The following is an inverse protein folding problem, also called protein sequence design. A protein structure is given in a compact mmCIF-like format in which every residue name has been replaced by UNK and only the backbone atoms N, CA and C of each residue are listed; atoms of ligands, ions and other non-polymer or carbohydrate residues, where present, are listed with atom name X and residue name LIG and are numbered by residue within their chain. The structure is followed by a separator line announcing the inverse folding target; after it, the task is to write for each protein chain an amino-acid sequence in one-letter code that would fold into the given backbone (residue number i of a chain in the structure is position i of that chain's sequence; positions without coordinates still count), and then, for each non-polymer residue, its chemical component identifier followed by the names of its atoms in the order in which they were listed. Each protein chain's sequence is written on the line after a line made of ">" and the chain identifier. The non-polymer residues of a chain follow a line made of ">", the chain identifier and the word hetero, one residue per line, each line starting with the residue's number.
data_IF_349029479619
#
_entry.id   IF_349029479619
#
_cell.length_a   1.000
_cell.length_b   1.000
_cell.length_c   1.000
_cell.angle_alpha   90.00
_cell.angle_beta   90.00
_cell.angle_gamma   90.00
#
_symmetry.space_group_name_H-M   'P 1'
#
loop_
_entity.id
_entity.type
_entity.pdbx_description
1 polymer ?
#
# COMPACT_ATOMS: atom_id res chain seq x y z
N UNK A 1 -17.32 42.98 50.27
CA UNK A 1 -16.86 43.86 48.92
C UNK A 1 -16.82 42.94 48.29
N UNK A 2 -16.69 42.45 47.06
CA UNK A 2 -16.28 41.20 46.28
C UNK A 2 -15.69 41.70 45.14
N UNK A 3 -14.28 41.10 45.11
CA UNK A 3 -13.26 41.62 44.17
C UNK A 3 -13.62 40.30 43.04
N UNK A 4 -14.13 40.62 42.51
CA UNK A 4 -14.00 39.03 41.12
C UNK A 4 -13.46 40.35 39.87
N UNK A 5 -12.06 39.28 39.67
CA UNK A 5 -11.33 39.52 38.40
C UNK A 5 -11.98 39.35 37.51
N UNK A 6 -11.65 40.45 35.71
CA UNK A 6 -12.33 40.23 34.57
C UNK A 6 -10.75 38.86 34.21
N UNK A 7 -11.39 37.37 33.91
CA UNK A 7 -10.64 36.45 33.69
C UNK A 7 -10.42 36.60 32.26
N UNK A 8 -9.03 36.91 31.48
CA UNK A 8 -8.12 36.27 30.65
C UNK A 8 -9.12 35.47 29.97
N UNK A 9 -10.31 35.47 29.26
CA UNK A 9 -10.94 34.67 28.63
C UNK A 9 -10.13 33.35 27.39
N UNK A 10 -9.80 32.02 28.41
CA UNK A 10 -9.04 31.14 27.94
C UNK A 10 -9.39 30.47 26.07
N UNK A 11 -10.57 30.73 26.27
CA UNK A 11 -11.04 30.52 24.37
C UNK A 11 -10.79 31.09 23.51
N UNK A 12 -9.93 32.07 23.64
CA UNK A 12 -9.87 33.05 22.73
C UNK A 12 -8.85 32.05 21.86
N UNK A 13 -7.48 31.31 22.19
CA UNK A 13 -6.60 30.54 21.66
C UNK A 13 -7.35 29.37 20.95
N UNK A 14 -8.33 29.38 20.80
CA UNK A 14 -9.18 28.20 20.21
C UNK A 14 -10.11 28.75 18.86
N UNK A 15 -10.36 30.07 18.79
CA UNK A 15 -11.29 30.72 17.94
C UNK A 15 -10.80 30.27 16.92
N UNK A 16 -11.93 29.55 16.16
CA UNK A 16 -11.27 28.75 14.86
C UNK A 16 -11.65 30.09 13.30
N UNK A 17 -10.37 30.04 13.38
CA UNK A 17 -10.45 31.01 12.11
C UNK A 17 -10.99 31.13 10.57
N UNK A 18 -11.67 31.38 10.06
CA UNK A 18 -12.57 30.97 8.88
C UNK A 18 -11.73 32.06 7.85
N UNK A 19 -11.52 31.48 6.50
CA UNK A 19 -11.04 32.69 5.52
C UNK A 19 -12.55 33.03 4.90
N UNK A 20 -12.23 34.29 4.67
CA UNK A 20 -13.50 35.39 4.28
C UNK A 20 -13.33 35.40 3.01
N UNK A 21 -13.70 34.29 1.75
CA UNK A 21 -14.16 34.31 0.42
C UNK A 21 -14.20 35.09 -0.08
N UNK A 22 -15.27 36.26 -0.14
CA UNK A 22 -15.91 37.40 -0.34
C UNK A 22 -14.72 38.83 -0.72
N UNK A 23 -13.42 38.69 0.30
CA UNK A 23 -12.23 39.41 0.25
C UNK A 23 -11.01 38.91 -0.61
N UNK A 24 -11.10 37.50 -0.79
CA UNK A 24 -9.97 37.07 -1.50
C UNK A 24 -10.07 37.25 -2.83
N UNK A 25 -8.73 37.66 -3.21
CA UNK A 25 -8.85 38.26 -4.90
C UNK A 25 -8.96 36.91 -6.02
N UNK A 26 -9.15 37.15 -6.62
CA UNK A 26 -9.86 36.11 -7.70
C UNK A 26 -8.15 35.17 -8.19
N UNK A 27 -7.21 35.83 -8.05
CA UNK A 27 -5.85 35.63 -8.43
C UNK A 27 -5.31 34.53 -7.77
N UNK A 28 -5.76 34.20 -6.35
CA UNK A 28 -5.71 33.54 -5.70
C UNK A 28 -5.86 31.79 -5.61
N UNK A 29 -7.79 32.28 -5.95
CA UNK A 29 -8.71 31.11 -6.70
C UNK A 29 -7.63 30.35 -7.88
N UNK A 30 -7.36 31.06 -8.28
CA UNK A 30 -6.52 30.30 -9.87
C UNK A 30 -5.45 29.94 -9.57
N UNK A 31 -4.56 30.39 -8.48
CA UNK A 31 -2.84 29.96 -8.13
C UNK A 31 -3.40 28.41 -7.93
N UNK A 32 -4.56 28.51 -6.61
CA UNK A 32 -4.50 27.01 -5.93
C UNK A 32 -5.23 26.07 -6.98
N UNK A 33 -6.08 26.70 -7.73
CA UNK A 33 -6.97 25.92 -8.85
C UNK A 33 -5.97 25.04 -9.46
N UNK A 34 -4.94 25.84 -9.96
CA UNK A 34 -3.42 25.27 -10.83
C UNK A 34 -2.93 24.67 -10.00
N UNK A 35 -2.74 24.64 -8.48
CA UNK A 35 -1.72 23.99 -8.01
C UNK A 35 -2.77 22.89 -7.54
N UNK A 36 -4.06 22.53 -7.23
CA UNK A 36 -4.56 21.49 -6.93
C UNK A 36 -4.86 20.74 -8.21
N UNK A 37 -4.95 21.51 -9.48
CA UNK A 37 -5.15 20.45 -10.95
C UNK A 37 -4.02 19.31 -10.82
N UNK A 38 -2.90 19.69 -10.17
CA UNK A 38 -1.42 18.82 -10.41
C UNK A 38 -2.01 17.33 -9.50
N UNK A 39 -2.36 17.72 -8.16
CA UNK A 39 -2.59 16.88 -7.56
C UNK A 39 -3.89 15.95 -7.97
N UNK A 40 -4.80 16.06 -8.62
CA UNK A 40 -5.76 15.67 -9.09
C UNK A 40 -5.23 14.90 -10.42
N UNK A 41 -4.91 15.38 -10.98
CA UNK A 41 -3.96 14.69 -12.39
C UNK A 41 -3.40 13.68 -12.01
N UNK A 42 -2.61 13.89 -10.78
CA UNK A 42 -1.37 12.70 -9.88
C UNK A 42 -2.43 11.65 -9.27
N UNK A 43 -3.17 12.03 -8.68
CA UNK A 43 -4.26 10.78 -7.90
C UNK A 43 -4.81 10.07 -9.13
N UNK A 44 -5.62 10.87 -10.29
CA UNK A 44 -6.52 9.93 -11.28
C UNK A 44 -5.26 9.37 -11.77
N UNK A 45 -3.71 9.34 -12.21
CA UNK A 45 -2.60 8.73 -13.16
C UNK A 45 -2.56 7.55 -12.09
N UNK A 46 -2.38 7.61 -10.54
CA UNK A 46 -2.59 6.67 -9.59
C UNK A 46 -3.33 5.66 -9.60
N UNK A 47 -4.32 6.40 -9.70
CA UNK A 47 -5.54 5.21 -9.66
C UNK A 47 -5.91 4.44 -10.77
N UNK A 48 -5.74 5.19 -11.87
CA UNK A 48 -5.73 4.71 -13.21
C UNK A 48 -4.73 3.05 -13.16
N UNK A 49 -3.31 3.42 -13.06
CA UNK A 49 -2.85 2.37 -12.55
C UNK A 49 -3.10 1.57 -11.54
N UNK A 50 -3.54 1.47 -10.48
CA UNK A 50 -4.02 1.06 -9.48
C UNK A 50 -5.07 -0.55 -9.91
N UNK A 51 -6.16 0.48 -11.29
CA UNK A 51 -7.20 -0.63 -11.39
C UNK A 51 -6.96 -1.27 -12.39
N UNK A 52 -5.62 -0.95 -13.10
CA UNK A 52 -5.00 -2.03 -14.44
C UNK A 52 -5.04 -3.21 -13.89
N UNK A 53 -4.78 -3.52 -12.81
CA UNK A 53 -3.78 -4.79 -12.04
C UNK A 53 -2.43 -4.87 -12.81
N UNK A 54 -1.69 -3.78 -12.41
CA UNK A 54 -0.83 -3.41 -11.77
C UNK A 54 -0.18 -3.84 -10.80
N UNK A 55 0.69 -4.89 -10.32
CA UNK A 55 1.25 -4.85 -8.77
C UNK A 55 2.66 -4.39 -8.58
N UNK A 56 2.45 -3.26 -7.99
CA UNK A 56 3.97 -2.46 -7.91
C UNK A 56 4.22 -3.29 -6.35
N UNK A 57 5.65 -2.91 -6.04
CA UNK A 57 6.06 -3.55 -4.92
C UNK A 57 6.80 -4.48 -4.79
N UNK A 58 7.38 -4.91 -3.33
CA UNK A 58 8.62 -6.38 -3.55
C UNK A 58 7.53 -7.29 -2.98
N UNK A 59 7.44 -8.46 -3.18
CA UNK A 59 6.77 -9.53 -2.51
C UNK A 59 7.12 -9.78 -1.34
N UNK A 60 6.53 -9.93 -0.28
CA UNK A 60 6.78 -10.59 1.41
C UNK A 60 7.10 -11.88 1.88
N UNK A 61 6.56 -12.50 0.45
CA UNK A 61 7.05 -13.92 0.43
C UNK A 61 6.65 -15.11 -0.92
N UNK A 62 7.69 -15.74 -1.03
CA UNK A 62 7.45 -16.79 -2.55
C UNK A 62 7.50 -18.18 -2.34
N UNK A 63 6.94 -18.86 -3.30
CA UNK A 63 6.79 -20.44 -3.68
C UNK A 63 7.22 -21.09 -4.85
N UNK A 64 7.80 -22.10 -5.27
CA UNK A 64 7.76 -22.13 -6.26
C UNK A 64 7.19 -24.14 -6.02
N UNK A 65 6.30 -24.40 -7.09
CA UNK A 65 5.48 -25.72 -7.49
C UNK A 65 6.68 -26.62 -8.41
N UNK A 66 6.06 -27.88 -8.17
CA UNK A 66 6.74 -28.64 -9.23
C UNK A 66 6.93 -28.62 -10.50
N UNK A 67 6.43 -28.08 -10.92
CA UNK A 67 6.28 -27.19 -12.92
C UNK A 67 6.90 -25.99 -12.74
N UNK A 68 7.83 -25.36 -11.62
CA UNK A 68 9.04 -24.17 -11.80
C UNK A 68 7.77 -23.70 -11.89
N UNK A 69 6.58 -22.94 -11.06
CA UNK A 69 5.71 -22.11 -11.28
C UNK A 69 5.90 -21.08 -9.78
N UNK A 70 6.32 -19.57 -10.33
CA UNK A 70 6.48 -19.32 -9.09
C UNK A 70 4.94 -18.16 -8.47
N UNK A 71 5.17 -18.31 -7.53
CA UNK A 71 3.70 -17.88 -6.51
C UNK A 71 4.44 -16.87 -5.61
N UNK A 72 3.69 -15.57 -5.93
CA UNK A 72 4.26 -14.55 -4.93
C UNK A 72 3.29 -13.57 -3.94
N UNK A 73 3.63 -13.70 -2.76
CA UNK A 73 2.58 -12.86 -1.61
C UNK A 73 2.50 -11.66 -2.05
N UNK A 74 1.94 -10.45 -1.86
CA UNK A 74 1.92 -9.38 -1.74
C UNK A 74 0.82 -8.49 -0.94
N UNK A 75 1.10 -7.69 -0.35
CA UNK A 75 -0.32 -7.19 0.80
C UNK A 75 -1.67 -7.06 -0.12
N UNK A 76 -1.57 -7.00 -1.82
CA UNK A 76 -2.67 -6.70 -2.60
C UNK A 76 -3.35 -8.62 -2.60
N UNK A 77 -2.47 -9.33 -2.75
CA UNK A 77 -2.90 -10.70 -2.54
C UNK A 77 -2.02 -11.60 -3.02
N UNK A 78 -2.18 -12.74 -3.37
CA UNK A 78 -1.43 -14.33 -4.13
C UNK A 78 -1.45 -13.88 -5.07
N UNK A 79 -0.10 -14.49 -6.41
CA UNK A 79 -0.22 -14.04 -7.51
C UNK A 79 0.86 -14.61 -8.24
N UNK A 80 0.34 -15.35 -9.28
CA UNK A 80 0.89 -16.64 -9.77
C UNK A 80 1.79 -15.88 -11.09
N UNK A 81 2.98 -16.35 -11.26
CA UNK A 81 3.72 -16.11 -12.63
C UNK A 81 3.61 -16.93 -13.44
N UNK A 82 2.89 -16.79 -14.66
CA UNK A 82 2.78 -17.13 -16.29
C UNK A 82 3.63 -16.75 -17.38
N UNK A 83 4.31 -17.29 -17.86
CA UNK A 83 4.68 -16.59 -19.24
C UNK A 83 5.03 -14.79 -19.41
N UNK A 84 5.57 -14.34 -17.77
CA UNK A 84 6.09 -13.40 -17.69
C UNK A 84 4.73 -12.54 -17.07
N UNK A 85 3.91 -13.02 -17.26
CA UNK A 85 2.73 -12.17 -16.80
C UNK A 85 2.47 -12.39 -15.23
N UNK A 86 1.46 -11.78 -14.53
CA UNK A 86 0.94 -12.25 -12.84
C UNK A 86 -0.20 -12.23 -12.77
N UNK A 87 -0.96 -13.18 -12.93
CA UNK A 87 -2.11 -13.33 -12.61
C UNK A 87 -2.64 -13.53 -11.22
N UNK A 88 -3.90 -13.23 -10.58
CA UNK A 88 -3.89 -12.54 -9.18
C UNK A 88 -4.51 -14.30 -8.93
N UNK A 89 -4.66 -15.10 -7.77
CA UNK A 89 -5.38 -16.50 -7.73
C UNK A 89 -5.80 -16.06 -6.21
N UNK A 90 -5.29 -15.08 -5.67
CA UNK A 90 -6.03 -15.04 -4.18
C UNK A 90 -6.14 -13.43 -3.86
N UNK A 91 -7.63 -13.05 -3.63
CA UNK A 91 -7.62 -11.73 -3.26
C UNK A 91 -6.85 -11.35 -1.99
N UNK A 92 -7.15 -9.86 -2.02
CA UNK A 92 -6.70 -8.62 -1.25
C UNK A 92 -7.24 -9.18 0.12
N UNK A 93 -5.94 -9.77 1.12
CA UNK A 93 -6.23 -9.90 2.31
C UNK A 93 -5.39 -8.84 3.70
N UNK A 94 -5.77 -8.56 4.38
CA UNK A 94 -5.26 -7.58 5.44
C UNK A 94 -3.79 -7.91 5.74
N UNK A 95 -3.38 -9.09 5.45
CA UNK A 95 -2.13 -9.56 5.81
C UNK A 95 -1.50 -10.35 4.81
N UNK A 96 -0.26 -10.19 4.12
CA UNK A 96 0.39 -10.90 2.98
C UNK A 96 0.77 -12.41 3.25
N UNK A 97 -0.03 -13.56 2.77
CA UNK A 97 0.36 -14.71 3.30
C UNK A 97 1.93 -15.00 3.59
N UNK A 98 2.37 -15.87 4.31
CA UNK A 98 3.19 -17.26 4.23
C UNK A 98 2.65 -17.78 3.50
N UNK A 99 3.09 -18.12 2.36
CA UNK A 99 3.38 -19.77 1.40
C UNK A 99 4.95 -20.35 1.50
N UNK A 100 3.96 -21.55 0.52
CA UNK A 100 4.46 -23.04 1.04
C UNK A 100 3.80 -23.95 -0.40
N UNK A 101 4.70 -24.79 -1.13
CA UNK A 101 4.32 -25.68 -1.76
C UNK A 101 4.75 -27.06 -1.28
N UNK A 102 3.99 -28.12 -1.03
CA UNK A 102 4.11 -29.16 -0.96
C UNK A 102 4.89 -30.45 -2.50
N UNK A 103 5.31 -31.11 -1.83
CA UNK A 103 5.51 -32.02 -2.94
C UNK A 103 4.62 -32.61 -3.90
N UNK A 104 3.19 -32.85 -2.94
CA UNK A 104 2.54 -33.56 -3.43
C UNK A 104 1.22 -32.24 -4.17
N UNK A 105 2.04 -30.94 -4.65
CA UNK A 105 1.42 -30.16 -5.45
C UNK A 105 -0.12 -29.27 -4.35
N UNK A 106 0.58 -29.22 -3.23
CA UNK A 106 -0.07 -28.55 -2.61
C UNK A 106 0.32 -27.51 -1.90
N UNK A 107 -0.76 -26.27 -2.47
CA UNK A 107 -0.09 -24.57 -1.91
C UNK A 107 -0.73 -24.33 -0.81
N UNK A 108 0.19 -24.07 0.11
CA UNK A 108 -0.25 -23.89 1.59
C UNK A 108 -0.31 -22.26 1.69
N UNK A 109 -1.21 -21.14 2.14
CA UNK A 109 -1.31 -20.03 2.31
C UNK A 109 -2.34 -19.88 3.77
N UNK A 110 -0.91 -19.64 4.41
CA UNK A 110 -1.21 -19.32 5.64
C UNK A 110 -0.89 -17.84 6.54
N UNK A 111 -2.25 -17.46 6.72
CA UNK A 111 -2.37 -15.77 7.56
C UNK A 111 -2.21 -15.95 8.57
N UNK A 112 -2.05 -14.79 9.53
CA UNK A 112 -1.82 -14.49 10.76
C UNK A 112 -2.95 -15.32 11.80
N UNK A 113 -3.86 -15.73 11.19
CA UNK A 113 -4.89 -16.40 12.48
C UNK A 113 -5.35 -17.37 11.31
N UNK A 114 -5.49 -17.38 9.69
CA UNK A 114 -6.38 -18.28 8.86
C UNK A 114 -5.17 -19.46 8.35
N UNK A 115 -5.33 -20.70 8.05
CA UNK A 115 -4.81 -21.43 6.84
C UNK A 115 -6.03 -21.77 6.06
N UNK A 116 -5.42 -21.75 4.46
CA UNK A 116 -5.95 -22.43 3.54
C UNK A 116 -4.55 -23.37 2.82
N UNK A 117 -5.64 -24.39 2.28
CA UNK A 117 -4.49 -25.20 1.40
C UNK A 117 -5.24 -25.28 0.12
N UNK A 118 -4.68 -25.23 -0.88
CA UNK A 118 -5.40 -25.58 -2.15
C UNK A 118 -4.45 -26.77 -2.90
N UNK A 119 -5.21 -27.46 -3.80
CA UNK A 119 -4.77 -28.23 -4.26
C UNK A 119 -4.69 -27.49 -6.16
N UNK A 120 -3.36 -27.66 -6.51
CA UNK A 120 -2.62 -26.94 -7.43
C UNK A 120 -3.20 -27.61 -9.00
N UNK A 121 -3.25 -29.16 -8.81
CA UNK A 121 -3.65 -29.52 -9.88
C UNK A 121 -5.31 -30.03 -10.35
N UNK A 122 -6.13 -29.77 -9.31
CA UNK A 122 -6.97 -29.60 -9.67
C UNK A 122 -7.53 -27.54 -9.48
N UNK A 123 -6.69 -26.77 -9.97
CA UNK A 123 -6.84 -25.94 -9.86
C UNK A 123 -6.92 -25.00 -10.94
N UNK A 124 -7.43 -24.03 -10.94
CA UNK A 124 -7.28 -23.44 -12.71
C UNK A 124 -6.81 -21.59 -12.65
N UNK A 125 -4.76 -21.82 -12.64
CA UNK A 125 -4.96 -20.64 -12.29
C UNK A 125 -4.60 -19.44 -13.47
N UNK A 126 -4.85 -19.76 -14.31
CA UNK A 126 -5.21 -18.97 -15.83
C UNK A 126 -6.45 -18.11 -15.43
N UNK A 127 -7.54 -18.74 -14.99
CA UNK A 127 -8.81 -17.86 -14.49
C UNK A 127 -8.12 -17.34 -12.79
N UNK A 128 -7.60 -17.57 -12.46
CA UNK A 128 -7.53 -17.25 -10.73
C UNK A 128 -8.32 -18.04 -10.30
N UNK A 129 -8.78 -19.06 -10.33
CA UNK A 129 -9.92 -20.30 -9.53
C UNK A 129 -8.88 -21.01 -8.60
N UNK A 130 -8.92 -21.03 -7.43
CA UNK A 130 -8.26 -22.16 -6.37
C UNK A 130 -8.95 -23.63 -6.30
N UNK A 131 -9.15 -24.56 -6.21
CA UNK A 131 -9.07 -25.51 -5.32
C UNK A 131 -9.24 -25.84 -4.09
N UNK A 132 -10.32 -24.99 -3.18
CA UNK A 132 -9.89 -25.12 -1.36
C UNK A 132 -9.86 -26.41 -1.23
N UNK A 133 -8.83 -27.18 -0.86
CA UNK A 133 -9.32 -28.97 -0.36
C UNK A 133 -9.28 -28.36 1.51
N UNK A 134 -8.70 -27.48 2.05
CA UNK A 134 -8.91 -27.64 3.48
C UNK A 134 -9.03 -26.02 3.75
N UNK A 135 -9.28 -25.70 4.48
CA UNK A 135 -9.38 -24.15 5.23
C UNK A 135 -9.89 -24.35 6.75
N UNK A 136 -9.00 -23.82 7.78
CA UNK A 136 -8.84 -23.86 8.87
C UNK A 136 -9.00 -22.35 9.54
N UNK A 137 -9.53 -22.13 10.92
CA UNK A 137 -8.93 -21.13 11.70
C UNK A 137 -7.56 -21.37 12.24
N UNK A 138 -6.42 -20.72 12.48
CA UNK A 138 -5.44 -21.26 13.69
C UNK A 138 -4.83 -19.87 14.37
N UNK A 139 -5.71 -20.02 15.40
CA UNK A 139 -4.82 -18.46 16.19
C UNK A 139 -3.59 -18.93 16.62
N UNK A 140 -2.54 -17.62 16.14
CA UNK A 140 -1.47 -17.63 16.64
C UNK A 140 -0.95 -18.84 15.57
N UNK A 141 -0.80 -18.78 14.72
CA UNK A 141 -0.55 -19.35 13.32
C UNK A 141 1.09 -19.52 13.18
N UNK A 142 1.74 -20.92 13.63
CA UNK A 142 3.04 -21.11 13.48
C UNK A 142 3.22 -21.52 12.51
N UNK A 143 2.26 -21.74 11.31
CA UNK A 143 2.98 -22.12 9.81
C UNK A 143 3.14 -20.53 9.37
N UNK A 144 2.78 -19.53 9.39
CA UNK A 144 2.64 -17.91 9.25
C UNK A 144 3.70 -17.77 9.77
N UNK A 145 4.16 -17.46 10.73
CA UNK A 145 5.11 -17.25 11.45
C UNK A 145 6.61 -18.09 11.16
N UNK A 146 6.74 -19.17 10.69
CA UNK A 146 7.73 -19.94 10.38
C UNK A 146 7.88 -19.58 8.83
N UNK A 147 7.51 -19.48 8.05
CA UNK A 147 7.41 -19.21 6.64
C UNK A 147 7.34 -17.40 6.52
N UNK A 148 7.34 -16.64 7.46
CA UNK A 148 7.40 -15.19 7.95
C UNK A 148 9.60 -15.11 7.50
N UNK A 149 9.96 -16.54 9.16
CA UNK A 149 11.31 -16.52 9.58
C UNK A 149 11.81 -16.88 8.02
N UNK A 150 11.47 -17.49 7.56
CA UNK A 150 12.03 -18.19 6.01
C UNK A 150 11.85 -17.93 4.88
N UNK A 151 11.02 -16.67 4.50
CA UNK A 151 10.42 -16.25 3.46
C UNK A 151 11.62 -16.02 2.45
N UNK A 152 12.85 -16.09 2.72
CA UNK A 152 14.27 -16.00 2.11
C UNK A 152 14.46 -16.56 1.26
N UNK A 153 14.06 -18.13 1.52
CA UNK A 153 14.34 -19.37 1.04
C UNK A 153 13.15 -20.50 1.33
N UNK A 154 13.20 -21.43 -0.70
CA UNK A 154 11.90 -21.96 -0.66
C UNK A 154 12.84 -23.39 -0.84
N UNK A 155 12.93 -24.74 -0.36
CA UNK A 155 13.50 -25.45 -1.13
C UNK A 155 12.45 -26.62 -1.94
N UNK A 156 12.76 -26.84 -3.38
CA UNK A 156 11.63 -27.34 -3.76
C UNK A 156 12.62 -28.42 -4.78
N UNK A 157 11.90 -29.45 -5.14
CA UNK A 157 12.39 -30.40 -6.54
C UNK A 157 13.71 -30.56 -6.45
N UNK A 158 14.43 -30.95 -5.19
CA UNK A 158 16.24 -31.22 -5.23
C UNK A 158 16.71 -29.82 -5.30
N UNK A 159 16.46 -28.66 -5.00
CA UNK A 159 16.72 -27.05 -5.68
C UNK A 159 16.37 -26.41 -4.55
N UNK A 160 17.20 -25.63 -3.93
CA UNK A 160 16.66 -24.22 -3.35
C UNK A 160 16.22 -22.96 -3.87
N UNK A 161 15.40 -22.25 -3.87
CA UNK A 161 15.28 -20.99 -4.63
C UNK A 161 15.37 -20.20 -3.73
N UNK A 162 16.08 -18.68 -3.60
CA UNK A 162 16.30 -17.86 -2.91
C UNK A 162 15.94 -16.61 -3.54
N UNK A 163 15.43 -15.91 -2.34
CA UNK A 163 14.70 -14.74 -3.16
C UNK A 163 15.93 -12.96 -2.67
N UNK A 164 16.22 -12.32 -3.34
CA UNK A 164 17.08 -11.45 -3.31
C UNK A 164 16.17 -10.09 -3.81
N UNK A 165 16.30 -9.49 -2.88
CA UNK A 165 15.71 -7.88 -3.36
C UNK A 165 16.53 -6.91 -3.22
N UNK A 166 16.11 -5.58 -3.98
CA UNK A 166 17.17 -4.32 -3.83
C UNK A 166 16.12 -3.50 -3.92
N UNK A 167 16.52 -2.40 -3.45
CA UNK A 167 15.63 -1.05 -3.51
C UNK A 167 14.14 -0.61 -4.48
N UNK A 168 14.69 -1.55 -5.37
CA UNK A 168 13.65 -1.52 -6.50
C UNK A 168 13.34 -2.38 -7.74
N UNK A 169 14.04 -3.75 -7.09
CA UNK A 169 13.78 -5.08 -7.85
C UNK A 169 13.78 -6.47 -6.67
N UNK A 170 13.38 -7.10 -7.35
CA UNK A 170 13.45 -8.21 -6.93
C UNK A 170 13.99 -9.52 -7.58
N UNK A 171 14.75 -10.69 -7.42
CA UNK A 171 15.05 -11.40 -8.38
C UNK A 171 14.74 -13.28 -7.26
N UNK A 172 15.24 -14.35 -7.82
CA UNK A 172 14.62 -15.10 -7.18
C UNK A 172 15.75 -16.17 -8.01
N UNK A 173 17.16 -16.75 -7.32
CA UNK A 173 17.35 -17.51 -7.86
C UNK A 173 17.60 -19.09 -7.33
N UNK A 174 17.93 -19.67 -8.29
CA UNK A 174 18.04 -21.19 -8.13
C UNK A 174 19.11 -21.96 -8.25
N UNK A 175 19.45 -22.57 -6.68
CA UNK A 175 20.84 -23.20 -6.50
C UNK A 175 20.73 -24.80 -6.35
N UNK A 176 21.34 -25.23 -7.43
CA UNK A 176 21.87 -26.97 -7.46
C UNK A 176 23.00 -27.08 -7.76
N UNK A 177 23.47 -28.06 -6.83
CA UNK A 177 24.50 -28.81 -7.22
C UNK A 177 26.02 -27.52 -7.05
N UNK A 178 25.44 -26.64 -6.19
CA UNK A 178 26.74 -25.69 -6.21
C UNK A 178 26.32 -24.50 -7.09
N UNK A 179 25.72 -24.81 -8.33
CA UNK A 179 25.84 -23.31 -9.09
C UNK A 179 24.39 -22.72 -8.75
N UNK A 180 24.38 -21.53 -8.53
CA UNK A 180 23.43 -20.65 -8.67
C UNK A 180 23.02 -19.99 -10.09
N UNK A 181 22.23 -20.11 -10.42
CA UNK A 181 21.55 -19.52 -11.48
C UNK A 181 20.16 -18.10 -11.57
N UNK A 182 20.33 -17.64 -11.75
CA UNK A 182 18.89 -16.52 -11.86
C UNK A 182 17.43 -17.36 -13.04
N UNK A 183 16.95 -17.62 -11.95
CA UNK A 183 15.13 -18.46 -12.14
C UNK A 183 14.14 -17.56 -12.78
N UNK A 184 13.67 -16.56 -11.31
CA UNK A 184 13.06 -15.35 -11.88
C UNK A 184 13.50 -13.79 -11.57
N UNK A 185 12.78 -13.03 -12.68
CA UNK A 185 13.79 -11.34 -12.84
C UNK A 185 12.09 -10.58 -12.27
N UNK A 186 11.72 -9.70 -11.75
CA UNK A 186 10.57 -8.22 -12.21
C UNK A 186 10.83 -8.42 -13.01
N UNK A 187 9.74 -8.04 -13.93
CA UNK A 187 9.50 -7.84 -15.20
C UNK A 187 10.10 -5.84 -15.32
N UNK A 188 10.58 -5.31 -16.09
CA UNK A 188 10.91 -3.94 -16.56
C UNK A 188 10.20 -2.98 -15.96
N UNK A 189 8.86 -3.54 -16.22
CA UNK A 189 7.87 -2.50 -16.50
C UNK A 189 7.20 -2.35 -15.10
N UNK A 190 7.49 -3.19 -14.31
CA UNK A 190 7.17 -3.38 -13.05
C UNK A 190 8.18 -2.69 -11.98
N UNK A 191 9.16 -2.70 -12.18
CA UNK A 191 10.37 -2.06 -11.68
C UNK A 191 9.97 -0.34 -11.80
N UNK A 192 9.45 -0.09 -13.46
CA UNK A 192 9.32 1.66 -13.40
C UNK A 192 7.99 1.74 -12.46
N UNK A 193 7.18 1.08 -12.64
CA UNK A 193 5.77 1.12 -11.72
C UNK A 193 6.13 1.61 -10.15
N UNK A 194 7.00 0.57 -9.57
CA UNK A 194 7.34 0.58 -8.49
C UNK A 194 8.20 1.88 -8.18
N UNK A 195 8.96 1.89 -9.07
CA UNK A 195 9.91 3.07 -8.85
C UNK A 195 9.02 4.58 -8.96
N UNK A 196 8.39 4.80 -9.77
CA UNK A 196 7.40 5.92 -9.97
C UNK A 196 6.68 6.11 -9.05
N UNK A 197 5.56 5.34 -8.57
CA UNK A 197 5.10 5.31 -7.40
C UNK A 197 5.87 5.57 -5.64
N UNK A 198 7.07 5.17 -5.47
CA UNK A 198 7.79 5.34 -4.57
C UNK A 198 8.63 7.15 -4.81
N UNK A 199 8.68 7.30 -5.54
CA UNK A 199 9.33 8.59 -5.95
C UNK A 199 7.65 9.89 -6.28
N UNK A 200 6.74 9.17 -6.38
CA UNK A 200 5.25 9.86 -6.27
C UNK A 200 4.98 10.23 -5.06
N UNK A 201 4.95 9.35 -3.80
CA UNK A 201 5.38 9.15 -2.56
C UNK A 201 5.94 10.29 -1.56
N UNK A 202 7.24 9.88 -1.98
CA UNK A 202 8.22 10.92 -1.71
C UNK A 202 7.88 12.15 -2.20
N UNK A 203 7.32 12.69 -3.28
CA UNK A 203 7.28 14.13 -3.74
C UNK A 203 5.73 14.81 -3.19
N UNK A 204 5.27 13.64 -2.45
CA UNK A 204 3.43 14.51 -2.35
C UNK A 204 3.91 15.10 -0.81
N UNK A 205 5.14 14.61 0.00
CA UNK A 205 5.12 15.27 1.44
C UNK A 205 5.96 16.65 1.38
N UNK A 206 6.58 17.07 0.58
CA UNK A 206 7.22 18.28 -0.30
C UNK A 206 5.79 19.06 -0.34
N UNK A 207 5.41 18.72 -1.47
CA UNK A 207 4.01 19.47 -2.20
C UNK A 207 2.99 19.85 -0.67
N UNK A 208 2.52 18.63 -0.39
CA UNK A 208 1.75 19.05 0.81
C UNK A 208 1.82 19.84 1.63
N UNK A 209 3.08 19.92 2.14
CA UNK A 209 4.22 21.01 3.04
C UNK A 209 4.08 22.29 2.21
N UNK A 210 4.69 22.43 0.91
CA UNK A 210 4.90 23.52 0.19
C UNK A 210 2.92 24.00 0.58
N UNK A 211 2.11 23.34 0.36
CA UNK A 211 0.85 24.03 0.17
C UNK A 211 0.49 24.35 1.54
N UNK A 212 0.89 23.75 2.91
CA UNK A 212 0.61 24.46 3.89
C UNK A 212 1.42 25.62 3.93
N UNK A 213 2.91 25.75 4.07
CA UNK A 213 3.55 26.84 4.31
C UNK A 213 2.66 27.97 3.36
N UNK A 214 2.62 27.73 2.58
CA UNK A 214 2.06 28.78 1.19
C UNK A 214 0.38 29.50 1.97
N UNK A 215 -0.05 28.41 2.11
CA UNK A 215 -1.26 28.84 2.86
C UNK A 215 -1.10 29.76 4.26
N UNK A 216 0.03 29.25 5.04
CA UNK A 216 0.47 29.53 5.92
C UNK A 216 1.11 31.01 6.27
N UNK A 217 1.87 31.23 5.37
CA UNK A 217 2.29 32.92 4.60
C UNK A 217 1.36 33.64 4.44
N UNK A 218 0.01 33.19 3.17
CA UNK A 218 -0.62 33.80 2.93
C UNK A 218 -1.72 34.67 3.93
N UNK A 219 -2.05 33.70 4.47
CA UNK A 219 -2.89 33.84 5.90
C UNK A 219 -2.40 34.99 6.84
N UNK A 220 -0.62 34.84 6.69
CA UNK A 220 -0.16 35.60 7.70
C UNK A 220 -0.23 37.35 7.53
N UNK A 221 0.30 37.28 5.61
CA UNK A 221 0.13 38.37 5.58
C UNK A 221 -0.95 39.39 5.09
N UNK A 222 -2.09 38.41 4.95
CA UNK A 222 -3.45 38.86 4.83
C UNK A 222 -4.47 38.43 5.80
N UNK A 223 -4.01 39.47 6.81
CA UNK A 223 -4.99 38.93 8.14
C UNK A 223 -6.41 39.43 8.02
N UNK A 224 -7.06 40.65 6.68
CA UNK A 224 -8.02 40.90 6.31
C UNK A 224 -9.15 39.71 5.47
N UNK A 225 -8.33 38.87 5.36
CA UNK A 225 -9.23 37.36 4.68
C UNK A 225 -9.35 36.97 5.43
N UNK A 226 -9.34 36.81 7.46
CA UNK A 226 -9.37 35.58 7.86
C UNK A 226 -10.60 36.20 8.82
N UNK A 227 -11.83 36.17 9.03
CA UNK A 227 -12.62 36.00 9.96
C UNK A 227 -12.70 35.36 11.17
N UNK A 228 -13.19 35.87 12.55
CA UNK A 228 -13.17 34.68 13.48
C UNK A 228 -14.33 33.91 13.19
N UNK A 229 -14.77 32.84 13.32
CA UNK A 229 -15.97 31.81 12.68
C UNK A 229 -16.76 32.19 13.66
N UNK A 230 -18.00 32.22 12.66
CA UNK A 230 -19.20 32.84 14.16
C UNK A 230 -19.35 31.76 15.20
N UNK A 231 -19.21 32.10 16.22
CA UNK A 231 -19.89 31.03 17.11
C UNK A 231 -21.15 30.27 16.99
N UNK A 232 -21.14 29.09 16.04
CA UNK A 232 -22.35 28.11 16.20
C UNK A 232 -22.94 27.58 17.54
N UNK A 233 -22.84 28.49 18.50
CA UNK A 233 -23.85 28.15 20.01
C UNK A 233 -24.45 29.19 20.26
N UNK A 234 -25.26 29.21 18.95
CA UNK A 234 -26.73 30.24 19.28
C UNK A 234 -27.21 28.95 20.15
N UNK A 235 -27.18 29.31 21.42
CA UNK A 235 -27.71 28.79 22.44
C UNK A 235 -29.59 29.53 22.32
N UNK A 236 -30.14 27.91 22.34
CA UNK A 236 -31.65 27.94 22.01
C UNK A 236 -32.14 28.10 23.40
N UNK A 237 -32.38 29.32 23.73
CA UNK A 237 -32.99 29.70 25.15
C UNK A 237 -33.95 30.42 25.05
N UNK A 238 -35.02 29.67 25.38
CA UNK A 238 -36.08 29.97 25.12
C UNK A 238 -37.33 31.56 25.56
#
# INVERSE_FOLDING_TARGET
>A
MDRSNPGTNANRLFARRVVDVEKVPMKFFLVWGLFSSVAIVAIMVFLAAFSSGIVFGIPVDFAVDNEERVYLSYESGVYVVEQGKRCAIWPDEKHSPALSVSEDDMLTMANVADVRVADLTRSDLKSGRLEIVKSYFAPDNVLYSIGMDQHDADPQNGATYRFQSGFNNFEIYREKGGKSELFYSMPRSDRAWTLAAKIGFILWFPYVFSAILLWSIYSKRHPEYVKKAPYLWKKRTE
#
